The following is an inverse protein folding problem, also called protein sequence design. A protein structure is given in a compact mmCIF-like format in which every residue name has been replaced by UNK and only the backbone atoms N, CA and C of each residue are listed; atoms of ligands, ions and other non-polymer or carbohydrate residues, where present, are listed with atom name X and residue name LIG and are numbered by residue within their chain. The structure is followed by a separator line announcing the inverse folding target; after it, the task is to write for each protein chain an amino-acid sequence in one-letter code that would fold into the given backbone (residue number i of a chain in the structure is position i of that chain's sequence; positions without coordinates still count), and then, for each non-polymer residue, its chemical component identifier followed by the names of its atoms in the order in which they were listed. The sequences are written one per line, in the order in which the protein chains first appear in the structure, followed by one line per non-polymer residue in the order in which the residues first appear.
data_IF_922816431163
#
_entry.id   IF_922816431163
#
_cell.length_a   1.000
_cell.length_b   1.000
_cell.length_c   1.000
_cell.angle_alpha   90.00
_cell.angle_beta   90.00
_cell.angle_gamma   90.00
#
_symmetry.space_group_name_H-M   'P 1'
#
loop_
_entity.id
_entity.type
_entity.pdbx_description
1 polymer ?
#
# COMPACT_ATOMS: atom_id res chain seq x y z
N UNK A 1 -59.84 41.76 33.60
CA UNK A 1 -61.84 41.53 33.48
C UNK A 1 -62.58 41.89 32.42
N UNK A 2 -63.63 40.48 32.70
CA UNK A 2 -64.68 40.52 31.15
C UNK A 2 -63.97 39.33 30.93
N UNK A 3 -64.78 38.00 30.72
CA UNK A 3 -65.93 37.31 31.48
C UNK A 3 -67.23 37.38 30.14
N UNK A 4 -67.64 36.46 30.25
CA UNK A 4 -68.36 35.81 29.58
C UNK A 4 -68.71 35.42 28.02
N UNK A 5 -69.15 34.27 26.94
CA UNK A 5 -70.19 33.61 27.34
C UNK A 5 -70.07 32.32 26.49
N UNK A 6 -70.09 30.78 26.83
CA UNK A 6 -70.55 29.80 25.91
C UNK A 6 -71.69 29.62 25.13
N UNK A 7 -71.57 29.72 23.70
CA UNK A 7 -72.41 28.87 22.97
C UNK A 7 -72.44 27.81 22.64
N UNK A 8 -72.76 26.56 23.24
CA UNK A 8 -72.81 24.90 22.77
C UNK A 8 -74.52 24.49 21.65
N UNK A 9 -74.02 23.89 20.67
CA UNK A 9 -75.07 23.43 20.40
C UNK A 9 -74.40 23.24 18.69
N UNK A 10 -73.99 22.29 17.78
CA UNK A 10 -74.33 20.55 18.31
C UNK A 10 -74.63 19.94 17.07
N UNK A 11 -73.68 19.35 16.19
CA UNK A 11 -74.19 18.58 15.09
C UNK A 11 -73.24 17.49 15.05
N UNK A 12 -73.57 16.21 15.48
CA UNK A 12 -72.99 14.75 15.59
C UNK A 12 -72.41 14.46 13.63
N UNK A 13 -71.35 14.15 13.96
CA UNK A 13 -70.57 14.13 12.56
C UNK A 13 -69.42 12.78 12.33
N UNK A 14 -70.06 11.98 12.55
CA UNK A 14 -69.03 10.73 12.68
C UNK A 14 -67.79 10.86 11.89
N UNK A 15 -66.59 10.52 12.14
CA UNK A 15 -65.22 10.68 11.09
C UNK A 15 -64.12 11.02 12.02
N UNK A 16 -63.89 10.71 13.26
CA UNK A 16 -62.40 9.80 13.57
C UNK A 16 -61.90 9.07 12.87
N UNK A 17 -61.31 9.05 11.66
CA UNK A 17 -59.86 8.50 11.33
C UNK A 17 -58.77 8.12 12.29
N UNK A 18 -58.67 7.24 12.97
CA UNK A 18 -57.62 6.59 13.99
C UNK A 18 -56.51 6.21 12.45
N UNK A 19 -55.95 7.49 12.85
CA UNK A 19 -54.17 6.96 12.00
C UNK A 19 -54.16 5.88 12.97
N UNK A 20 -54.22 4.58 12.87
CA UNK A 20 -53.64 3.48 13.45
C UNK A 20 -51.88 3.45 12.33
N UNK A 21 -51.10 3.98 13.38
CA UNK A 21 -49.60 3.42 13.28
C UNK A 21 -49.71 2.46 12.88
N UNK A 22 -49.32 2.07 11.85
CA UNK A 22 -49.50 0.80 11.48
C UNK A 22 -47.94 0.20 12.00
N UNK A 23 -47.81 -0.74 13.18
CA UNK A 23 -46.36 -1.19 13.36
C UNK A 23 -46.25 -2.00 12.64
N UNK A 24 -45.22 -2.16 12.27
CA UNK A 24 -44.13 -3.05 11.76
C UNK A 24 -44.28 -4.53 11.41
N UNK A 25 -44.79 -5.28 10.88
CA UNK A 25 -45.13 -7.08 11.73
C UNK A 25 -43.67 -7.18 12.02
N UNK A 26 -43.39 -8.60 13.18
CA UNK A 26 -42.07 -9.10 13.55
C UNK A 26 -41.17 -9.54 12.16
N UNK A 27 -42.51 -10.08 10.84
CA UNK A 27 -41.55 -10.67 9.95
C UNK A 27 -40.85 -8.80 8.75
N UNK A 28 -41.35 -7.96 8.91
CA UNK A 28 -41.16 -6.96 8.33
C UNK A 28 -39.90 -6.50 8.68
N UNK A 29 -40.03 -6.67 9.90
CA UNK A 29 -38.31 -5.59 11.13
C UNK A 29 -37.64 -6.95 10.90
N UNK A 30 -38.19 -8.27 10.68
CA UNK A 30 -36.62 -9.45 10.33
C UNK A 30 -36.11 -9.43 8.92
N UNK A 31 -37.08 -8.76 8.16
CA UNK A 31 -36.79 -8.54 6.85
C UNK A 31 -36.01 -7.62 6.71
N UNK A 32 -36.29 -6.48 7.12
CA UNK A 32 -35.19 -5.18 6.96
C UNK A 32 -34.01 -5.35 7.40
N UNK A 33 -34.18 -6.31 9.10
CA UNK A 33 -32.65 -6.48 9.80
C UNK A 33 -32.04 -7.39 8.48
N UNK A 34 -32.17 -8.53 8.26
CA UNK A 34 -31.78 -9.21 6.90
C UNK A 34 -30.92 -8.66 5.77
N UNK A 35 -32.19 -8.09 5.19
CA UNK A 35 -31.38 -6.85 3.94
C UNK A 35 -30.57 -6.12 4.61
N UNK A 36 -30.36 -5.73 5.78
CA UNK A 36 -29.51 -4.43 6.08
C UNK A 36 -28.08 -5.05 6.62
N UNK A 37 -28.22 -6.48 7.07
CA UNK A 37 -27.08 -7.85 7.19
C UNK A 37 -26.54 -7.84 5.80
N UNK A 38 -27.19 -8.52 4.86
CA UNK A 38 -26.51 -8.60 3.57
C UNK A 38 -26.01 -6.97 2.73
N UNK A 39 -26.46 -6.67 3.15
CA UNK A 39 -25.45 -5.00 2.51
C UNK A 39 -24.87 -4.63 2.81
N UNK A 40 -24.89 -5.03 4.56
CA UNK A 40 -23.50 -4.30 5.56
C UNK A 40 -22.44 -5.27 5.07
N UNK A 41 -22.60 -6.85 4.53
CA UNK A 41 -21.60 -8.05 4.57
C UNK A 41 -21.15 -7.50 3.05
N UNK A 42 -22.15 -6.99 1.99
CA UNK A 42 -21.45 -6.71 0.86
C UNK A 42 -20.93 -5.93 0.64
N UNK A 43 -21.39 -4.59 1.03
CA UNK A 43 -20.63 -3.03 1.22
C UNK A 43 -19.63 -3.25 2.10
N UNK A 44 -19.37 -4.06 3.03
CA UNK A 44 -17.76 -4.74 3.48
C UNK A 44 -16.60 -4.23 2.63
N UNK A 45 -16.77 -4.73 1.57
CA UNK A 45 -15.47 -4.45 -0.01
C UNK A 45 -15.37 -2.90 -0.03
N UNK A 46 -16.77 -1.82 0.21
CA UNK A 46 -16.95 -0.47 -0.46
C UNK A 46 -16.21 0.47 0.63
N UNK A 47 -15.65 0.35 1.44
CA UNK A 47 -14.95 1.08 2.74
C UNK A 47 -13.97 0.59 2.68
N UNK A 48 -13.10 0.55 1.64
CA UNK A 48 -11.48 -0.06 1.76
C UNK A 48 -11.34 1.09 2.28
N UNK A 49 -10.73 1.70 3.39
CA UNK A 49 -10.23 2.66 4.08
C UNK A 49 -9.49 3.79 3.02
N UNK A 50 -9.65 5.10 3.40
CA UNK A 50 -9.12 5.76 2.85
C UNK A 50 -7.93 6.25 2.29
N UNK A 51 -7.21 5.38 1.41
CA UNK A 51 -6.17 4.36 1.00
C UNK A 51 -5.28 5.22 1.19
N UNK A 52 -4.46 4.26 1.73
CA UNK A 52 -2.78 4.96 1.97
C UNK A 52 -2.18 5.88 0.70
N UNK A 53 -1.65 6.96 0.86
CA UNK A 53 -1.41 7.43 -0.34
C UNK A 53 0.57 7.05 -0.50
N UNK A 54 0.63 6.32 0.36
CA UNK A 54 1.47 5.03 0.01
C UNK A 54 1.88 3.78 -0.37
N UNK A 55 0.30 3.31 -0.68
CA UNK A 55 -0.02 2.19 -1.49
C UNK A 55 -0.07 2.20 -2.56
N UNK A 56 0.01 3.16 -3.83
CA UNK A 56 0.58 2.76 -5.27
C UNK A 56 1.37 3.38 -5.31
N UNK A 57 2.44 4.10 -4.82
CA UNK A 57 3.96 4.23 -4.96
C UNK A 57 3.93 2.61 -4.63
N UNK A 58 3.98 2.16 -3.66
CA UNK A 58 4.32 0.50 -3.36
C UNK A 58 3.94 -0.21 -4.36
N UNK A 59 3.12 -0.49 -4.65
CA UNK A 59 2.53 -1.05 -5.94
C UNK A 59 2.93 -0.54 -7.34
N UNK A 60 3.88 0.34 -7.10
CA UNK A 60 4.39 0.72 -9.00
C UNK A 60 6.21 0.01 -8.51
N UNK A 61 6.45 0.30 -7.49
CA UNK A 61 8.30 -0.56 -6.96
C UNK A 61 7.47 -1.64 -6.51
N UNK A 62 6.71 -2.50 -6.04
CA UNK A 62 6.48 -3.98 -6.29
C UNK A 62 6.27 -4.67 -7.83
N UNK A 63 5.33 -3.86 -8.60
CA UNK A 63 5.81 -4.49 -10.19
C UNK A 63 7.14 -3.71 -10.87
N UNK A 64 7.74 -3.12 -10.31
CA UNK A 64 8.83 -2.72 -10.75
C UNK A 64 10.25 -3.48 -10.44
N UNK A 65 9.90 -4.39 -9.31
CA UNK A 65 10.76 -4.82 -9.01
C UNK A 65 10.18 -6.61 -9.56
N UNK A 66 9.46 -6.71 -10.02
CA UNK A 66 8.46 -8.20 -10.83
C UNK A 66 8.93 -7.97 -12.00
N UNK A 67 9.31 -6.82 -12.57
CA UNK A 67 9.23 -6.40 -14.07
C UNK A 67 11.10 -6.84 -14.08
N UNK A 68 11.88 -6.85 -12.97
CA UNK A 68 13.29 -6.64 -13.13
C UNK A 68 14.02 -8.00 -12.73
N UNK A 69 12.83 -8.78 -12.11
CA UNK A 69 13.53 -10.14 -12.14
C UNK A 69 13.14 -10.92 -13.19
N UNK A 70 11.86 -10.66 -14.10
CA UNK A 70 11.32 -11.24 -15.26
C UNK A 70 12.20 -10.75 -16.69
N UNK A 71 13.01 -9.65 -16.60
CA UNK A 71 14.23 -9.42 -16.90
C UNK A 71 15.55 -9.78 -16.79
N UNK A 72 15.94 -10.26 -15.69
CA UNK A 72 16.83 -11.13 -15.15
C UNK A 72 16.99 -12.87 -15.73
N UNK A 73 15.36 -13.38 -15.39
CA UNK A 73 15.29 -14.72 -16.02
C UNK A 73 15.61 -14.88 -16.90
N UNK A 74 14.64 -13.87 -18.05
CA UNK A 74 14.54 -14.45 -19.27
C UNK A 74 15.43 -14.15 -20.25
N UNK A 75 16.62 -12.91 -19.71
CA UNK A 75 17.76 -12.89 -20.20
C UNK A 75 19.04 -13.16 -19.81
N UNK A 76 19.00 -14.23 -18.79
CA UNK A 76 20.07 -14.95 -17.70
C UNK A 76 21.06 -14.22 -17.55
N UNK A 77 20.47 -12.85 -16.72
CA UNK A 77 21.50 -11.79 -16.98
C UNK A 77 21.38 -11.18 -15.14
N UNK A 78 22.41 -11.01 -14.76
CA UNK A 78 22.19 -10.05 -13.47
C UNK A 78 21.03 -8.42 -13.50
N UNK A 79 20.16 -8.40 -13.03
CA UNK A 79 19.95 -7.05 -12.59
C UNK A 79 19.76 -5.85 -11.13
N UNK A 80 20.44 -4.77 -11.21
CA UNK A 80 20.35 -4.48 -9.88
C UNK A 80 19.31 -3.20 -10.03
N UNK A 81 18.85 -2.72 -8.77
CA UNK A 81 17.70 -1.90 -8.77
C UNK A 81 18.29 -1.07 -7.53
N UNK A 82 19.02 0.63 -8.51
CA UNK A 82 18.91 1.19 -7.21
C UNK A 82 18.25 2.40 -6.60
N UNK A 83 17.41 2.90 -5.71
CA UNK A 83 16.83 3.88 -5.31
C UNK A 83 18.10 5.03 -4.76
N UNK A 84 18.19 6.14 -6.00
CA UNK A 84 18.29 7.13 -5.71
C UNK A 84 17.69 8.60 -5.60
N UNK A 85 18.22 9.46 -4.66
CA UNK A 85 17.33 11.03 -4.83
C UNK A 85 17.79 11.56 -6.02
N UNK A 86 16.79 11.91 -6.53
CA UNK A 86 16.51 12.70 -8.10
C UNK A 86 16.69 14.40 -7.45
N UNK A 87 17.32 15.23 -8.55
CA UNK A 87 18.00 16.29 -8.47
C UNK A 87 16.69 17.02 -7.83
N UNK A 88 15.43 17.08 -8.24
CA UNK A 88 13.92 16.98 -7.48
C UNK A 88 13.57 16.73 -6.14
N UNK A 89 14.61 16.16 -5.82
CA UNK A 89 14.32 15.91 -4.31
C UNK A 89 13.34 14.49 -4.40
N UNK A 90 12.65 13.95 -5.45
CA UNK A 90 11.84 12.92 -5.75
C UNK A 90 12.89 11.34 -5.69
N UNK A 91 12.27 10.37 -5.30
CA UNK A 91 13.01 8.96 -4.68
C UNK A 91 12.84 8.75 -6.75
N UNK A 92 14.07 8.15 -6.70
CA UNK A 92 14.24 7.48 -8.48
C UNK A 92 14.85 6.29 -8.16
N UNK A 93 13.78 5.01 -8.58
CA UNK A 93 14.19 4.20 -8.77
C UNK A 93 14.54 3.45 -10.39
N UNK A 94 16.46 2.84 -10.47
CA UNK A 94 17.19 2.93 -11.66
C UNK A 94 17.01 1.44 -11.78
N UNK A 95 17.37 1.19 -13.02
CA UNK A 95 17.44 -0.22 -13.11
C UNK A 95 18.48 -0.59 -13.87
N UNK A 96 19.60 -1.28 -13.38
CA UNK A 96 20.79 -1.59 -14.14
C UNK A 96 21.14 -3.06 -14.33
N UNK A 97 21.59 -3.19 -15.63
CA UNK A 97 21.88 -4.71 -16.15
C UNK A 97 23.32 -5.01 -16.26
N UNK A 98 23.60 -6.25 -15.70
CA UNK A 98 24.93 -6.49 -15.79
C UNK A 98 24.93 -8.02 -16.45
N UNK A 99 25.80 -7.85 -17.71
CA UNK A 99 26.19 -9.37 -18.27
C UNK A 99 27.03 -10.23 -17.99
N UNK A 100 27.13 -11.07 -17.52
CA UNK A 100 27.81 -12.26 -17.16
C UNK A 100 29.36 -12.23 -17.81
N UNK A 101 30.28 -11.79 -17.38
CA UNK A 101 32.05 -11.50 -18.03
C UNK A 101 32.34 -10.12 -18.08
N UNK A 102 31.12 -9.33 -17.99
CA UNK A 102 31.98 -7.53 -17.80
C UNK A 102 32.25 -7.18 -16.57
N UNK A 103 33.33 -6.97 -16.42
CA UNK A 103 33.90 -6.58 -14.99
C UNK A 103 34.16 -5.09 -14.87
N UNK A 104 33.73 -4.35 -15.72
CA UNK A 104 33.61 -2.77 -15.78
C UNK A 104 32.21 -2.26 -16.40
N UNK A 105 31.15 -1.60 -15.63
CA UNK A 105 30.19 -0.52 -15.91
C UNK A 105 30.01 -0.21 -17.33
N UNK A 106 29.05 -1.23 -18.02
CA UNK A 106 28.12 -0.69 -19.16
C UNK A 106 27.02 -1.00 -18.26
N UNK A 107 26.87 -0.68 -17.02
CA UNK A 107 25.75 -0.07 -16.20
C UNK A 107 25.05 0.95 -17.05
N UNK A 108 23.89 0.21 -18.00
CA UNK A 108 23.42 0.19 -19.17
C UNK A 108 21.84 0.45 -17.95
N UNK A 109 20.88 1.49 -18.04
CA UNK A 109 19.57 1.64 -17.82
C UNK A 109 18.97 0.85 -18.64
N UNK A 110 18.63 -0.55 -18.49
CA UNK A 110 17.49 -1.37 -19.46
C UNK A 110 16.57 -0.80 -19.79
N UNK A 111 15.74 0.02 -18.79
CA UNK A 111 14.36 1.12 -18.52
C UNK A 111 14.50 2.24 -18.14
N UNK A 112 13.39 2.90 -18.44
CA UNK A 112 13.60 4.56 -17.86
C UNK A 112 13.35 4.45 -16.50
N UNK A 113 14.21 4.90 -15.74
CA UNK A 113 13.68 5.20 -14.08
C UNK A 113 12.26 5.18 -13.78
N UNK A 114 11.83 5.21 -12.58
CA UNK A 114 10.46 5.28 -12.52
C UNK A 114 10.73 6.35 -11.67
N UNK A 115 10.04 7.50 -11.42
CA UNK A 115 10.12 8.41 -10.51
C UNK A 115 8.98 8.64 -9.46
N UNK A 116 9.52 9.05 -8.18
CA UNK A 116 7.98 8.95 -7.51
C UNK A 116 8.29 10.08 -6.58
N UNK A 117 7.25 10.91 -6.75
CA UNK A 117 7.63 12.87 -6.26
C UNK A 117 6.68 12.46 -4.80
N UNK A 118 7.22 13.41 -4.23
CA UNK A 118 6.63 13.00 -2.50
C UNK A 118 6.64 11.35 -1.48
N UNK A 119 7.72 10.78 -2.23
CA UNK A 119 7.81 9.70 -1.43
C UNK A 119 9.02 9.55 -0.88
N UNK A 120 8.89 8.70 0.34
CA UNK A 120 10.89 8.72 0.97
C UNK A 120 10.48 7.19 1.36
N UNK A 121 11.83 6.56 1.36
CA UNK A 121 12.46 5.41 1.95
C UNK A 121 12.19 5.32 3.32
N UNK A 122 11.23 4.70 4.37
CA UNK A 122 11.48 4.47 6.08
C UNK A 122 12.63 3.99 6.08
N UNK A 123 13.42 4.78 6.79
CA UNK A 123 14.19 4.25 7.46
C UNK A 123 14.24 2.84 8.27
N UNK A 124 13.00 3.26 9.60
CA UNK A 124 12.76 2.41 10.18
C UNK A 124 11.41 1.96 9.96
N UNK A 125 11.07 0.51 9.85
CA UNK A 125 10.04 -0.33 9.23
C UNK A 125 8.76 -0.33 10.30
N UNK A 126 8.27 0.97 11.24
CA UNK A 126 7.84 0.62 12.49
C UNK A 126 5.99 0.91 11.94
N UNK A 127 5.77 -0.66 11.48
CA UNK A 127 4.40 -0.96 10.98
C UNK A 127 4.03 -2.33 12.46
N UNK A 128 2.92 -1.63 12.74
CA UNK A 128 2.66 -2.53 13.98
C UNK A 128 1.78 -3.84 13.26
N UNK A 129 1.65 -4.13 12.45
CA UNK A 129 1.13 -5.52 11.78
C UNK A 129 2.77 -6.47 10.90
N UNK A 130 3.97 -5.80 11.26
CA UNK A 130 4.59 -7.13 10.91
C UNK A 130 4.96 -7.88 12.34
N UNK A 131 3.86 -8.50 12.68
CA UNK A 131 4.05 -9.33 13.88
C UNK A 131 5.31 -10.73 13.44
N UNK A 132 5.78 -10.39 12.40
CA UNK A 132 6.61 -11.94 12.34
C UNK A 132 7.92 -12.03 12.78
N UNK A 133 8.73 -11.19 12.81
CA UNK A 133 10.02 -11.16 13.24
C UNK A 133 10.85 -9.59 12.91
N UNK A 134 10.97 -9.19 14.00
CA UNK A 134 11.56 -7.40 13.45
C UNK A 134 13.01 -7.93 13.92
N UNK A 135 13.56 -8.76 13.68
CA UNK A 135 15.00 -9.04 13.35
C UNK A 135 15.61 -9.52 12.14
N UNK A 136 14.31 -9.51 10.82
CA UNK A 136 14.83 -9.91 9.68
C UNK A 136 14.46 -8.84 8.49
N UNK A 137 14.29 -7.72 8.91
CA UNK A 137 13.93 -6.86 8.35
C UNK A 137 15.02 -5.64 8.25
N UNK A 138 15.57 -6.20 6.99
CA UNK A 138 17.00 -5.11 6.34
C UNK A 138 16.21 -3.40 5.49
N UNK A 139 16.92 -2.68 6.15
CA UNK A 139 16.53 -1.41 5.31
C UNK A 139 17.37 -0.97 4.61
N UNK A 140 17.25 -0.75 3.61
CA UNK A 140 18.06 -0.34 2.52
C UNK A 140 18.55 1.09 2.93
N UNK A 141 20.22 0.61 2.78
CA UNK A 141 21.08 2.13 2.75
C UNK A 141 20.86 2.79 1.77
N UNK A 142 21.45 4.25 1.55
CA UNK A 142 21.60 4.40 0.34
C UNK A 142 22.74 4.41 -1.00
N UNK A 143 23.60 3.61 -0.19
CA UNK A 143 24.66 2.72 -0.42
C UNK A 143 24.58 1.17 -1.23
N UNK A 144 23.54 1.23 -1.15
CA UNK A 144 22.90 -0.69 -1.32
C UNK A 144 21.88 -0.21 -2.27
N UNK A 145 22.27 -1.28 -3.13
CA UNK A 145 21.11 -2.02 -4.30
C UNK A 145 20.91 -3.34 -4.38
N UNK A 146 19.44 -3.50 -4.84
CA UNK A 146 18.59 -4.93 -4.80
C UNK A 146 19.14 -5.83 -5.97
N UNK A 147 20.26 -6.68 -5.99
CA UNK A 147 20.54 -7.18 -7.37
C UNK A 147 19.95 -8.43 -7.21
N UNK A 148 19.27 -8.51 -8.25
CA UNK A 148 18.29 -10.06 -8.91
C UNK A 148 18.99 -10.88 -9.91
N UNK A 149 19.00 -11.83 -9.19
CA UNK A 149 20.20 -12.79 -10.34
C UNK A 149 19.50 -13.50 -10.94
N UNK A 150 20.37 -14.18 -12.39
CA UNK A 150 19.72 -14.62 -13.23
C UNK A 150 18.65 -15.68 -12.84
N UNK A 151 19.13 -16.57 -11.61
CA UNK A 151 18.05 -17.53 -10.99
C UNK A 151 16.78 -16.66 -10.98
N UNK A 152 16.79 -15.61 -10.42
CA UNK A 152 15.80 -14.57 -9.93
C UNK A 152 15.70 -14.40 -8.86
N UNK A 153 16.95 -14.81 -7.77
CA UNK A 153 17.05 -14.77 -6.30
C UNK A 153 17.37 -12.97 -5.82
N UNK A 154 16.88 -12.50 -4.95
CA UNK A 154 16.88 -10.93 -4.57
C UNK A 154 18.18 -11.00 -3.70
N UNK A 155 19.77 -10.27 -4.21
CA UNK A 155 20.77 -10.55 -2.87
C UNK A 155 21.04 -8.51 -3.01
N UNK A 156 21.89 -8.41 -1.24
CA UNK A 156 21.98 -7.04 -1.11
C UNK A 156 23.40 -6.93 -1.72
N UNK A 157 23.33 -5.91 -2.98
CA UNK A 157 24.55 -5.13 -3.51
C UNK A 157 25.41 -3.92 -2.80
N UNK A 158 26.43 -4.17 -2.49
CA UNK A 158 27.15 -3.22 -1.92
C UNK A 158 28.02 -2.17 -2.87
N UNK A 159 27.36 -0.76 -3.16
CA UNK A 159 27.80 -0.09 -4.52
C UNK A 159 29.19 0.38 -4.75
N UNK A 160 29.59 -0.55 -5.36
CA UNK A 160 30.05 0.40 -7.25
C UNK A 160 29.75 -0.25 -8.51
N UNK A 161 28.74 -0.42 -9.12
CA UNK A 161 28.37 -0.95 -10.20
C UNK A 161 28.86 -1.77 -10.65
N UNK A 162 29.14 -3.06 -10.62
CA UNK A 162 29.80 -4.48 -11.04
C UNK A 162 29.18 -5.64 -10.62
N UNK A 163 28.46 -5.92 -9.74
CA UNK A 163 27.14 -6.15 -8.88
C UNK A 163 28.14 -7.46 -8.17
N UNK A 164 29.48 -7.31 -7.32
CA UNK A 164 29.77 -8.45 -6.30
C UNK A 164 28.60 -8.27 -5.45
N UNK A 165 28.47 -9.33 -4.58
CA UNK A 165 27.04 -9.75 -4.06
C UNK A 165 27.90 -9.39 -2.59
N UNK A 166 27.10 -8.99 -1.61
CA UNK A 166 27.59 -8.77 -0.23
C UNK A 166 27.36 -10.28 0.26
N UNK A 167 28.52 -10.71 0.47
CA UNK A 167 28.42 -12.96 0.58
C UNK A 167 27.39 -12.82 1.39
N UNK A 168 26.80 -14.20 0.83
CA UNK A 168 26.05 -15.55 1.97
C UNK A 168 25.01 -14.98 2.39
N UNK A 169 25.00 -14.44 3.17
CA UNK A 169 23.27 -13.82 3.04
C UNK A 169 22.26 -13.55 2.37
N UNK A 170 21.92 -14.55 2.69
CA UNK A 170 20.47 -15.36 1.97
C UNK A 170 19.63 -14.56 3.07
N UNK A 171 19.35 -13.15 2.93
CA UNK A 171 18.10 -12.57 3.86
C UNK A 171 16.73 -13.85 3.48
N UNK A 172 15.60 -13.82 4.27
CA UNK A 172 14.60 -14.58 3.88
C UNK A 172 13.69 -13.49 2.79
N UNK A 173 13.81 -12.05 2.93
CA UNK A 173 13.20 -11.33 3.16
C UNK A 173 13.94 -9.79 3.03
N UNK A 174 13.55 -9.09 2.55
CA UNK A 174 13.91 -7.72 1.97
C UNK A 174 12.55 -6.61 2.42
N UNK A 175 12.49 -5.72 3.59
CA UNK A 175 11.27 -4.56 3.62
C UNK A 175 11.54 -3.44 3.26
N UNK A 176 10.76 -2.81 2.30
CA UNK A 176 10.83 -1.68 1.74
C UNK A 176 9.45 -1.13 2.61
N UNK A 177 10.02 0.19 3.42
CA UNK A 177 9.00 1.14 3.96
C UNK A 177 8.47 2.21 2.50
N UNK A 178 7.88 2.38 2.69
CA UNK A 178 7.19 3.44 1.33
C UNK A 178 6.44 4.35 2.24
N UNK A 179 7.11 5.64 2.79
CA UNK A 179 6.59 6.95 3.56
C UNK A 179 6.34 8.19 2.36
N UNK A 180 5.07 8.58 2.66
CA UNK A 180 4.45 9.92 1.68
C UNK A 180 5.36 11.02 2.24
N UNK A 181 5.72 11.82 1.94
CA UNK A 181 6.58 13.25 2.41
C UNK A 181 5.95 14.56 0.85
N UNK A 182 6.02 15.13 2.03
CA UNK A 182 5.58 16.81 1.53
C UNK A 182 6.44 17.99 1.51
N UNK A 183 6.92 18.14 0.62
CA UNK A 183 8.14 19.18 0.05
C UNK A 183 9.34 18.49 0.57
N UNK A 184 9.54 17.00 0.16
CA UNK A 184 10.50 16.06 0.65
C UNK A 184 10.68 15.82 2.15
N UNK A 185 10.02 16.44 3.09
CA UNK A 185 9.82 15.76 4.65
C UNK A 185 8.53 14.86 5.20
N UNK A 186 8.65 14.43 5.65
CA UNK A 186 7.62 13.12 6.01
C UNK A 186 6.79 14.31 7.40
N UNK A 187 5.69 14.15 6.72
CA UNK A 187 4.56 15.28 7.66
C UNK A 187 4.74 13.99 8.75
N UNK A 188 4.25 14.77 10.53
CA UNK A 188 3.82 14.08 11.53
C UNK A 188 2.66 12.92 10.92
N UNK A 189 1.62 13.77 10.70
CA UNK A 189 -0.09 13.29 10.29
C UNK A 189 0.89 12.02 9.36
N UNK A 190 1.48 11.69 8.44
CA UNK A 190 1.86 10.66 7.76
C UNK A 190 2.67 10.04 8.10
N UNK A 191 3.65 9.80 9.33
CA UNK A 191 4.58 8.52 9.82
C UNK A 191 3.56 7.49 9.66
N UNK A 192 1.91 7.69 10.09
CA UNK A 192 1.61 6.18 10.31
C UNK A 192 0.96 5.33 9.21
N UNK A 193 1.04 6.63 8.11
CA UNK A 193 0.94 6.17 6.58
C UNK A 193 1.87 5.71 5.76
N UNK A 194 2.61 4.14 6.26
CA UNK A 194 3.85 3.76 5.19
C UNK A 194 2.80 2.05 4.93
N UNK A 195 3.26 2.23 3.49
CA UNK A 195 3.33 0.60 2.79
C UNK A 195 4.68 -0.05 2.88
N UNK A 196 4.57 -1.19 2.95
CA UNK A 196 5.73 -2.04 3.26
C UNK A 196 5.63 -2.73 2.02
N UNK A 197 6.76 -2.52 0.85
CA UNK A 197 7.21 -3.64 0.16
C UNK A 197 8.12 -4.73 0.33
N UNK A 198 7.45 -6.00 0.69
CA UNK A 198 8.16 -7.16 0.85
C UNK A 198 8.58 -7.69 -0.26
N UNK A 199 9.75 -7.81 -0.31
CA UNK A 199 10.24 -8.75 -1.60
C UNK A 199 10.86 -9.90 -0.82
N UNK A 200 10.72 -11.46 -1.26
CA UNK A 200 10.79 -12.45 -1.12
C UNK A 200 12.73 -12.71 -1.47
N UNK A 201 13.40 -12.69 -0.85
CA UNK A 201 15.04 -13.65 -1.60
C UNK A 201 14.91 -14.49 -2.42
N UNK A 202 14.53 -15.62 -1.74
CA UNK A 202 14.56 -17.02 -2.39
C UNK A 202 13.69 -17.17 -3.94
N UNK A 203 12.66 -16.02 -3.95
CA UNK A 203 11.91 -16.60 -4.92
C UNK A 203 12.26 -15.29 -5.86
N UNK A 204 12.46 -13.76 -5.44
CA UNK A 204 12.56 -12.24 -5.93
C UNK A 204 10.85 -11.65 -5.72
N UNK A 205 9.89 -12.39 -5.41
CA UNK A 205 8.68 -12.06 -5.60
C UNK A 205 8.77 -10.65 -4.61
N UNK A 206 7.97 -9.74 -5.25
CA UNK A 206 7.52 -8.35 -4.03
C UNK A 206 5.93 -8.55 -4.04
N UNK A 207 5.64 -8.13 -3.02
CA UNK A 207 4.09 -7.92 -2.48
C UNK A 207 4.23 -6.67 -1.49
N UNK A 208 3.10 -6.07 -1.99
CA UNK A 208 2.69 -4.56 -0.91
C UNK A 208 1.90 -5.34 0.49
N UNK A 209 2.47 -5.27 1.62
CA UNK A 209 2.00 -5.14 2.95
C UNK A 209 1.25 -3.56 3.20
N UNK A 210 0.06 -3.52 2.64
CA UNK A 210 -0.39 -2.16 2.98
C UNK A 210 -1.18 -2.07 4.66
N UNK A 211 -1.03 -1.07 5.66
CA UNK A 211 -1.41 -0.90 6.93
C UNK A 211 -2.97 -1.90 6.82
#
# INVERSE_FOLDING_TARGET
MASGTLAFCGRAGSGRRVCAGGGFSLIELLTVMAIISVLMAASGTLFRAVGSKASEPAARMARGIELARAQAVANNISVAIRFVRGDSGELVMRFMRQRPGQTAVQVKDFRRPERFAQIKLAPNLSCPRSAANPQESHALTAEESLVITADGQVMLGTGQSGFPVAGEQLLPAIHLGVQPTRAGQVIASERRDVAIVQIQCATGSARVLSP
#
